data_IF_255321419241
#
_entry.id   IF_255321419241
#
_cell.length_a   1.000
_cell.length_b   1.000
_cell.length_c   1.000
_cell.angle_alpha   90.00
_cell.angle_beta   90.00
_cell.angle_gamma   90.00
#
_symmetry.space_group_name_H-M   'P 1'
#
loop_
_entity.id
_entity.type
_entity.pdbx_description
1 polymer ?
#
# COMPACT_ATOMS: atom_id res chain seq x y z
N UNK A 1 4.84 0.97 56.70
CA UNK A 1 4.14 -0.08 56.02
C UNK A 1 3.37 0.78 54.18
N UNK A 2 4.37 0.56 52.92
CA UNK A 2 3.76 0.92 52.14
C UNK A 2 3.22 -0.50 51.18
N UNK A 3 1.98 -0.84 50.56
CA UNK A 3 2.14 -1.82 50.01
C UNK A 3 2.79 -1.48 48.52
N UNK A 4 3.65 -2.43 48.21
CA UNK A 4 4.63 -2.38 47.20
C UNK A 4 3.15 -3.23 46.23
N UNK A 5 2.71 -2.46 45.11
CA UNK A 5 2.30 -3.31 44.26
C UNK A 5 3.08 -4.11 43.45
N UNK A 6 3.07 -5.68 43.42
CA UNK A 6 3.94 -6.47 42.50
C UNK A 6 3.64 -6.20 40.70
N UNK A 7 4.50 -6.00 40.40
CA UNK A 7 4.40 -6.38 38.96
C UNK A 7 3.59 -5.59 37.60
N UNK A 8 3.56 -5.22 37.39
CA UNK A 8 3.58 -4.43 36.22
C UNK A 8 4.00 -5.28 35.30
N UNK A 9 3.55 -6.81 34.56
CA UNK A 9 3.71 -7.58 33.87
C UNK A 9 3.86 -6.69 32.08
N UNK A 10 4.88 -5.99 32.14
CA UNK A 10 5.55 -6.05 30.57
C UNK A 10 5.03 -6.97 30.02
N UNK A 11 3.92 -7.28 29.42
CA UNK A 11 3.68 -7.39 28.22
C UNK A 11 4.46 -7.45 26.97
N UNK A 12 5.33 -8.56 26.55
CA UNK A 12 6.77 -8.72 25.79
C UNK A 12 5.89 -8.04 24.33
N UNK A 13 5.75 -6.96 23.58
CA UNK A 13 5.85 -6.59 22.05
C UNK A 13 6.48 -7.64 21.63
N UNK A 14 6.15 -9.11 21.14
CA UNK A 14 6.85 -9.66 20.47
C UNK A 14 6.46 -9.24 18.95
N UNK A 15 7.47 -8.19 18.15
CA UNK A 15 7.68 -8.14 17.02
C UNK A 15 6.74 -7.93 16.20
N UNK A 16 5.25 -7.26 16.17
CA UNK A 16 4.43 -6.92 15.60
C UNK A 16 4.89 -5.81 14.29
N UNK A 17 5.30 -6.54 13.23
CA UNK A 17 5.46 -6.40 11.74
C UNK A 17 4.46 -5.04 11.35
N UNK A 18 4.90 -3.81 11.01
CA UNK A 18 3.54 -2.92 10.50
C UNK A 18 3.03 -3.97 9.08
N UNK A 19 1.55 -4.14 8.64
CA UNK A 19 1.44 -4.81 7.97
C UNK A 19 1.96 -3.66 6.79
N UNK A 20 2.58 -4.27 5.94
CA UNK A 20 2.70 -3.75 4.54
C UNK A 20 2.47 -2.38 3.58
N UNK A 21 0.12 -2.80 3.96
CA UNK A 21 -0.64 -2.00 3.14
C UNK A 21 -0.42 -0.51 4.29
N UNK A 22 0.02 -0.41 4.97
CA UNK A 22 0.23 0.70 6.16
C UNK A 22 1.52 1.54 5.13
N UNK A 23 2.97 0.84 5.17
CA UNK A 23 3.79 1.17 4.98
C UNK A 23 3.59 1.80 3.41
N UNK A 24 2.80 1.21 2.79
CA UNK A 24 2.64 1.59 1.52
C UNK A 24 1.87 3.32 1.19
N UNK A 25 0.84 3.21 2.32
CA UNK A 25 -0.28 4.77 2.27
C UNK A 25 0.98 5.83 3.01
N UNK A 26 1.90 5.26 4.24
CA UNK A 26 2.86 6.20 4.50
C UNK A 26 4.20 6.84 3.44
N UNK A 27 4.47 5.68 2.37
CA UNK A 27 5.96 6.15 1.45
C UNK A 27 4.68 7.14 0.26
N UNK A 28 3.13 6.94 0.15
CA UNK A 28 2.25 7.49 -0.73
C UNK A 28 2.31 9.23 -0.32
N UNK A 29 1.90 9.04 0.83
CA UNK A 29 2.01 10.13 2.15
C UNK A 29 3.15 11.12 1.88
N UNK A 30 4.31 10.36 2.14
CA UNK A 30 5.73 11.18 1.83
C UNK A 30 6.22 11.50 1.14
N UNK A 31 5.74 10.78 -0.41
CA UNK A 31 5.95 11.02 -2.14
C UNK A 31 4.81 12.27 -2.34
N UNK A 32 4.28 12.32 -1.70
CA UNK A 32 3.52 13.61 -2.25
C UNK A 32 2.23 12.58 -2.95
N UNK A 33 2.45 11.90 -3.21
CA UNK A 33 1.41 10.70 -4.61
C UNK A 33 -0.01 10.26 -3.90
N UNK A 34 -1.18 10.60 -4.57
CA UNK A 34 -2.10 10.99 -4.04
C UNK A 34 -2.87 9.88 -4.50
N UNK A 35 -4.20 9.47 -4.27
CA UNK A 35 -4.94 8.30 -4.51
C UNK A 35 -5.64 8.47 -5.85
N UNK A 36 -5.81 9.96 -6.02
CA UNK A 36 -6.28 10.93 -6.69
C UNK A 36 -5.57 11.24 -8.31
N UNK A 37 -4.31 10.91 -7.77
CA UNK A 37 -3.30 11.13 -8.82
C UNK A 37 -3.06 9.59 -9.52
N UNK A 38 -2.90 9.10 -8.45
CA UNK A 38 -2.99 7.66 -9.31
C UNK A 38 -3.99 7.09 -9.91
N UNK A 39 -5.58 7.34 -9.40
CA UNK A 39 -6.81 7.04 -10.42
C UNK A 39 -6.79 7.41 -11.57
N UNK A 40 -6.71 9.33 -11.54
CA UNK A 40 -5.85 9.79 -13.23
C UNK A 40 -5.25 8.78 -14.38
N UNK A 41 -3.99 8.39 -13.60
CA UNK A 41 -2.86 8.10 -14.09
C UNK A 41 -3.22 6.52 -14.83
N UNK A 42 -4.16 5.73 -13.96
CA UNK A 42 -4.42 4.62 -13.91
C UNK A 42 -6.04 4.20 -14.93
N UNK A 43 -6.50 5.24 -15.27
CA UNK A 43 -7.79 5.25 -15.69
C UNK A 43 -8.77 4.60 -14.86
N UNK A 44 -8.74 4.78 -13.50
CA UNK A 44 -9.29 3.97 -12.30
C UNK A 44 -10.62 4.89 -11.65
N UNK A 45 -11.56 4.34 -10.79
CA UNK A 45 -11.42 5.36 -9.70
C UNK A 45 -10.66 5.39 -8.52
N UNK A 46 -10.80 6.40 -7.40
CA UNK A 46 -9.69 6.50 -6.35
C UNK A 46 -10.23 5.66 -5.44
N UNK A 47 -11.35 4.49 -5.08
CA UNK A 47 -11.50 3.77 -4.62
C UNK A 47 -11.14 2.67 -5.06
N UNK A 48 -10.71 2.29 -6.26
CA UNK A 48 -9.98 1.24 -6.98
C UNK A 48 -8.87 0.81 -6.46
N UNK A 49 -7.75 2.66 -6.64
CA UNK A 49 -6.72 2.67 -5.89
C UNK A 49 -6.46 2.47 -4.67
N UNK A 50 -7.34 2.55 -3.65
CA UNK A 50 -7.54 2.28 -2.38
C UNK A 50 -7.43 1.07 -1.92
N UNK A 51 -8.35 0.20 -2.74
CA UNK A 51 -8.56 -1.49 -2.50
C UNK A 51 -7.22 -2.14 -2.99
N UNK A 52 -6.38 -1.67 -4.26
CA UNK A 52 -5.01 -1.86 -4.52
C UNK A 52 -4.14 -1.66 -3.41
N UNK A 53 -4.02 -0.39 -2.98
CA UNK A 53 -2.67 -0.17 -2.12
C UNK A 53 -3.46 -1.25 -0.57
N UNK A 54 -4.34 -1.73 -0.44
CA UNK A 54 -4.79 -2.13 0.41
C UNK A 54 -4.46 -3.87 0.96
N UNK A 55 -4.94 -3.89 -0.79
CA UNK A 55 -5.02 -5.74 -1.00
C UNK A 55 -3.50 -6.13 -1.47
N UNK A 56 -2.54 -5.02 -2.16
CA UNK A 56 -0.97 -5.11 -2.20
C UNK A 56 -1.09 -6.00 -3.57
N UNK A 57 -2.23 -6.29 -4.48
CA UNK A 57 -2.61 -6.86 -5.61
C UNK A 57 -3.45 -5.72 -6.67
N UNK A 58 -2.26 -5.77 -8.26
CA UNK A 58 -2.71 -5.06 -8.86
C UNK A 58 -2.40 -5.88 -10.55
N UNK A 59 -2.44 -5.06 -11.57
CA UNK A 59 -2.21 -6.00 -13.40
C UNK A 59 -0.71 -5.08 -13.19
N UNK A 60 -0.07 -6.50 -13.46
CA UNK A 60 1.22 -6.01 -13.77
C UNK A 60 1.80 -4.65 -14.69
N UNK A 61 1.10 -3.83 -15.33
CA UNK A 61 1.46 -2.33 -16.38
C UNK A 61 1.19 -1.17 -15.28
N UNK A 62 0.23 -1.56 -14.05
CA UNK A 62 0.09 -1.17 -12.94
C UNK A 62 1.33 -0.64 -11.89
N UNK A 63 2.22 -1.66 -11.65
CA UNK A 63 3.18 -2.16 -11.01
C UNK A 63 4.36 -1.36 -11.35
N UNK A 64 4.61 -1.97 -13.32
CA UNK A 64 5.38 -1.12 -13.93
C UNK A 64 5.50 0.23 -13.76
N UNK A 65 3.95 1.01 -14.09
CA UNK A 65 3.85 2.67 -13.43
C UNK A 65 4.55 2.94 -12.06
N UNK A 66 4.43 2.04 -11.24
CA UNK A 66 4.83 2.36 -9.89
C UNK A 66 6.24 2.50 -9.76
N UNK A 67 6.66 1.20 -10.79
CA UNK A 67 8.61 1.44 -10.43
C UNK A 67 8.81 2.20 -10.94
N UNK A 68 8.62 2.44 -12.23
CA UNK A 68 9.44 3.38 -12.73
C UNK A 68 8.52 4.58 -12.77
N UNK A 69 7.61 5.20 -13.22
CA UNK A 69 7.71 6.53 -13.12
C UNK A 69 7.52 7.21 -11.48
N UNK A 70 6.83 6.57 -10.34
CA UNK A 70 6.51 7.18 -9.11
C UNK A 70 8.07 6.26 -8.41
N UNK A 71 8.56 5.43 -8.48
CA UNK A 71 10.10 4.80 -7.97
C UNK A 71 9.67 4.11 -6.92
N UNK A 72 8.60 3.60 -6.74
CA UNK A 72 7.89 2.60 -5.62
C UNK A 72 9.03 2.09 -5.50
N UNK A 73 9.70 1.30 -3.86
CA UNK A 73 10.52 0.75 -3.40
C UNK A 73 10.09 -1.07 -4.09
N UNK A 74 10.82 -1.83 -3.80
CA UNK A 74 10.18 -3.00 -4.05
C UNK A 74 9.62 -3.55 -3.20
N UNK A 75 10.08 -3.74 -2.02
CA UNK A 75 9.01 -3.97 -0.61
C UNK A 75 8.05 -4.31 -0.57
N UNK A 76 7.43 -2.70 -1.22
CA UNK A 76 6.29 -2.19 -1.28
C UNK A 76 5.35 -2.32 -2.68
N UNK A 77 5.82 -2.84 -3.49
CA UNK A 77 4.71 -3.08 -4.90
C UNK A 77 4.16 -3.97 -4.65
N UNK A 78 2.72 -3.60 -5.15
CA UNK A 78 1.51 -4.80 -5.06
C UNK A 78 2.26 -6.12 -5.75
N UNK A 79 1.70 -7.32 -5.48
CA UNK A 79 2.15 -8.42 -6.65
C UNK A 79 1.14 -8.02 -7.57
N UNK A 80 1.66 -9.26 -8.83
CA UNK A 80 0.75 -9.26 -9.86
C UNK A 80 -0.70 -9.81 -9.50
N UNK A 81 -1.63 -9.01 -10.11
CA UNK A 81 -3.05 -10.01 -9.95
C UNK A 81 -3.19 -10.89 -10.81
N UNK A 82 -3.73 -11.71 -10.75
CA UNK A 82 -4.23 -12.72 -12.10
C UNK A 82 -5.84 -11.89 -12.98
N UNK A 83 -5.91 -10.68 -12.64
CA UNK A 83 -6.91 -10.16 -13.21
C UNK A 83 -6.37 -10.02 -14.67
N UNK A 84 -7.42 -10.10 -15.68
CA UNK A 84 -7.17 -9.91 -17.04
C UNK A 84 -6.67 -8.41 -16.73
N UNK A 85 -6.15 -7.70 -17.89
CA UNK A 85 -5.95 -6.59 -18.40
C UNK A 85 -7.20 -5.40 -18.37
N UNK A 86 -7.02 -4.90 -16.99
CA UNK A 86 -7.81 -3.74 -16.72
C UNK A 86 -8.21 -3.12 -18.21
N UNK A 87 -9.05 -1.98 -17.70
CA UNK A 87 -10.08 -1.28 -19.16
C UNK A 87 -8.92 -0.89 -20.09
N UNK A 88 -9.06 -1.58 -21.45
CA UNK A 88 -8.41 -1.19 -22.50
C UNK A 88 -8.20 0.25 -23.08
N UNK A 89 -7.44 0.65 -23.67
CA UNK A 89 -6.74 2.20 -23.85
C UNK A 89 -7.93 2.49 -24.61
N UNK A 90 -8.96 3.56 -24.25
CA UNK A 90 -9.80 4.41 -25.57
C UNK A 90 -9.27 4.26 -26.69
N UNK A 91 -9.01 3.54 -27.33
CA UNK A 91 -9.09 3.86 -28.95
C UNK A 91 -8.84 5.61 -29.09
N UNK A 92 -7.66 5.99 -29.68
CA UNK A 92 -8.02 7.36 -30.51
C UNK A 92 -8.64 7.20 -31.62
#
# INVERSE_FOLDING_TARGET
MVNQTNDSMQASFEGESIPVHFMRRAWMENSGLTNVALSKRFDVSPSRISTIMRKGQCPQCYIDILRYEYKMPEELLPVRSREKTGPRPKKA
#
